data_IF_796832769569
#
_entry.id   IF_796832769569
#
_cell.length_a   1.000
_cell.length_b   1.000
_cell.length_c   1.000
_cell.angle_alpha   90.00
_cell.angle_beta   90.00
_cell.angle_gamma   90.00
#
_symmetry.space_group_name_H-M   'P 1'
#
loop_
_entity.id
_entity.type
_entity.pdbx_description
1 polymer ?
#
# COMPACT_ATOMS: atom_id res chain seq x y z
N UNK A 1 -21.92 3.64 -17.99
CA UNK A 1 -23.36 3.18 -17.35
C UNK A 1 -23.09 1.34 -17.14
N UNK A 2 -23.34 0.78 -16.64
CA UNK A 2 -24.04 -0.74 -16.37
C UNK A 2 -25.59 -0.68 -16.46
N UNK A 3 -25.84 -1.88 -16.93
CA UNK A 3 -27.52 -2.65 -16.96
C UNK A 3 -26.98 -3.63 -16.14
N UNK A 4 -27.93 -3.88 -15.15
CA UNK A 4 -27.76 -5.03 -14.07
C UNK A 4 -29.06 -5.46 -13.38
N UNK A 5 -29.23 -6.79 -13.24
CA UNK A 5 -30.35 -7.26 -12.39
C UNK A 5 -30.30 -7.06 -11.18
N UNK A 6 -31.57 -6.44 -10.71
CA UNK A 6 -31.51 -5.81 -9.30
C UNK A 6 -31.68 -7.40 -8.30
N UNK A 7 -32.22 -7.83 -8.65
CA UNK A 7 -32.65 -9.17 -7.71
C UNK A 7 -30.88 -9.69 -7.52
N UNK A 8 -29.79 -9.74 -8.60
CA UNK A 8 -28.86 -10.40 -8.08
C UNK A 8 -27.78 -9.54 -6.88
N UNK A 9 -28.11 -8.17 -7.47
CA UNK A 9 -26.85 -7.01 -6.85
C UNK A 9 -27.92 -7.19 -5.15
N UNK A 10 -29.26 -7.23 -5.18
CA UNK A 10 -29.86 -7.60 -3.55
C UNK A 10 -29.33 -8.86 -3.14
N UNK A 11 -29.24 -9.84 -3.76
CA UNK A 11 -29.22 -10.79 -2.93
C UNK A 11 -27.85 -11.00 -2.19
N UNK A 12 -26.90 -10.25 -2.93
CA UNK A 12 -25.38 -10.17 -2.57
C UNK A 12 -24.91 -9.24 -1.73
N UNK A 13 -25.33 -8.12 -1.91
CA UNK A 13 -25.01 -6.69 -1.36
C UNK A 13 -26.22 -6.19 0.06
N UNK A 14 -26.10 -6.22 0.91
CA UNK A 14 -27.21 -5.47 1.54
C UNK A 14 -27.71 -4.12 1.11
N UNK A 15 -26.86 -2.97 1.02
CA UNK A 15 -26.68 -1.70 0.50
C UNK A 15 -27.84 -1.92 -0.55
N UNK A 16 -27.57 -2.56 -1.95
CA UNK A 16 -28.65 -2.29 -2.88
C UNK A 16 -29.92 -3.00 -2.79
N UNK A 17 -29.96 -4.14 -1.50
CA UNK A 17 -31.00 -4.45 -1.05
C UNK A 17 -31.79 -3.52 -0.91
N UNK A 18 -31.22 -2.53 0.64
CA UNK A 18 -32.04 -1.62 1.34
C UNK A 18 -32.14 -0.36 0.36
N UNK A 19 -31.66 -0.31 -0.96
CA UNK A 19 -31.73 0.72 -2.21
C UNK A 19 -32.63 0.44 -2.84
N UNK A 20 -32.80 -0.69 -3.55
CA UNK A 20 -34.01 -1.15 -4.73
C UNK A 20 -35.32 -1.00 -3.53
N UNK A 21 -35.26 -1.53 -2.22
CA UNK A 21 -36.85 -1.68 -0.99
C UNK A 21 -37.11 -0.55 -0.47
N UNK A 22 -36.60 0.98 -0.73
CA UNK A 22 -37.21 2.12 -0.72
C UNK A 22 -38.09 2.38 -1.42
N UNK A 23 -39.47 2.32 -0.75
CA UNK A 23 -40.50 2.83 -1.16
C UNK A 23 -39.91 4.56 -2.28
N UNK A 24 -40.58 4.72 -3.09
CA UNK A 24 -40.42 6.05 -3.81
C UNK A 24 -40.66 6.89 -3.03
N UNK A 25 -39.79 8.00 -2.35
CA UNK A 25 -40.12 9.51 -1.74
C UNK A 25 -40.56 9.98 -2.52
N UNK A 26 -41.94 10.28 -2.66
CA UNK A 26 -42.60 11.12 -2.86
C UNK A 26 -41.91 12.01 -2.77
N UNK A 27 -41.39 12.79 -3.38
CA UNK A 27 -40.50 14.45 -2.43
C UNK A 27 -41.86 15.00 -3.03
N UNK A 28 -42.82 15.47 -1.80
CA UNK A 28 -43.95 16.39 -2.08
C UNK A 28 -43.10 18.12 -1.91
N UNK A 29 -42.93 18.49 -2.55
CA UNK A 29 -41.98 19.82 -2.75
C UNK A 29 -43.07 20.76 -3.07
N UNK A 30 -43.60 21.21 -1.60
CA UNK A 30 -44.28 22.37 -1.28
C UNK A 30 -43.93 23.74 -2.31
N UNK A 31 -44.12 23.99 -3.38
CA UNK A 31 -44.00 25.00 -4.16
C UNK A 31 -45.06 25.84 -4.56
N UNK A 32 -45.04 26.73 -4.09
CA UNK A 32 -46.68 27.16 -3.84
C UNK A 32 -47.19 28.09 -5.04
N UNK A 33 -46.31 28.74 -5.96
CA UNK A 33 -46.57 29.63 -7.21
C UNK A 33 -46.08 29.16 -8.71
N UNK A 34 -46.12 28.56 -9.34
CA UNK A 34 -46.16 27.55 -10.64
C UNK A 34 -46.65 26.57 -11.22
N UNK A 35 -47.08 26.68 -12.20
CA UNK A 35 -47.65 25.64 -12.87
C UNK A 35 -46.89 24.31 -13.26
N UNK A 36 -47.19 23.09 -12.78
CA UNK A 36 -46.07 21.68 -12.64
C UNK A 36 -46.13 21.57 -13.93
N UNK A 37 -44.67 21.49 -14.32
CA UNK A 37 -44.26 20.63 -15.22
C UNK A 37 -43.85 19.41 -14.73
N UNK A 38 -44.92 18.75 -14.56
CA UNK A 38 -45.03 16.95 -14.19
C UNK A 38 -43.90 16.20 -14.74
N UNK A 39 -42.51 16.30 -15.28
CA UNK A 39 -41.66 15.37 -15.68
C UNK A 39 -41.75 14.30 -14.91
N UNK A 40 -42.76 13.54 -14.77
CA UNK A 40 -42.74 12.31 -13.55
C UNK A 40 -41.63 11.40 -13.76
N UNK A 41 -40.33 11.89 -13.17
CA UNK A 41 -39.16 11.18 -13.13
C UNK A 41 -40.00 9.88 -12.38
N UNK A 42 -39.26 8.83 -12.96
CA UNK A 42 -39.35 7.17 -12.47
C UNK A 42 -39.25 6.96 -10.88
N UNK A 43 -39.30 5.92 -10.50
CA UNK A 43 -38.72 5.16 -9.81
C UNK A 43 -37.43 5.18 -9.72
N UNK A 44 -36.33 5.68 -9.03
CA UNK A 44 -34.78 5.65 -8.90
C UNK A 44 -34.34 4.50 -9.38
N UNK A 45 -33.44 3.95 -10.32
CA UNK A 45 -33.01 2.99 -11.08
C UNK A 45 -34.23 1.73 -11.83
N UNK A 46 -34.98 2.66 -12.10
CA UNK A 46 -35.83 1.75 -12.64
C UNK A 46 -36.16 1.83 -14.26
N UNK A 47 -35.49 2.88 -15.25
CA UNK A 47 -34.72 3.25 -16.39
C UNK A 47 -33.50 3.87 -16.64
N UNK A 48 -33.58 3.89 -18.24
CA UNK A 48 -31.63 4.26 -18.41
C UNK A 48 -32.09 6.03 -17.60
N UNK A 49 -33.08 6.70 -18.45
CA UNK A 49 -33.62 7.77 -17.98
C UNK A 49 -33.61 8.46 -16.25
N UNK A 50 -33.15 7.31 -15.76
CA UNK A 50 -33.39 7.72 -14.02
C UNK A 50 -32.24 6.51 -13.50
N UNK A 51 -31.12 6.71 -13.96
CA UNK A 51 -30.10 5.93 -13.20
C UNK A 51 -30.06 5.68 -11.47
N UNK A 52 -29.80 5.05 -10.84
CA UNK A 52 -28.96 4.56 -9.72
C UNK A 52 -27.30 5.27 -9.97
N UNK A 53 -27.44 6.59 -9.60
CA UNK A 53 -25.67 7.25 -8.99
C UNK A 53 -25.39 6.64 -7.57
N UNK A 54 -24.08 6.28 -7.87
CA UNK A 54 -23.16 5.72 -6.92
C UNK A 54 -21.95 6.77 -7.02
N UNK A 55 -22.24 7.84 -6.15
CA UNK A 55 -21.00 8.77 -5.89
C UNK A 55 -19.75 8.42 -5.53
N UNK A 56 -18.61 8.74 -6.43
CA UNK A 56 -17.19 8.72 -6.02
C UNK A 56 -16.88 7.12 -6.34
N UNK A 57 -17.23 6.64 -7.40
CA UNK A 57 -16.61 4.99 -7.55
C UNK A 57 -16.25 5.06 -8.74
N UNK A 58 -15.12 5.22 -9.01
CA UNK A 58 -14.49 4.33 -10.13
C UNK A 58 -14.98 3.55 -11.00
N UNK A 59 -15.15 3.30 -12.26
CA UNK A 59 -16.00 2.50 -13.15
C UNK A 59 -15.37 1.32 -13.81
N UNK A 60 -13.87 1.33 -13.28
CA UNK A 60 -13.24 -0.08 -13.10
C UNK A 60 -13.54 -0.77 -12.06
N UNK A 61 -13.46 -0.27 -10.64
CA UNK A 61 -13.28 -0.91 -9.55
C UNK A 61 -14.59 -1.76 -9.40
N UNK A 62 -15.81 -0.98 -10.11
CA UNK A 62 -17.16 -1.90 -9.95
C UNK A 62 -17.10 -2.69 -10.55
N UNK A 63 -16.43 -2.96 -11.83
CA UNK A 63 -16.35 -3.69 -12.73
C UNK A 63 -15.61 -5.14 -12.53
N UNK A 64 -14.87 -4.76 -11.90
CA UNK A 64 -13.97 -6.22 -11.14
C UNK A 64 -14.87 -6.49 -9.84
N UNK A 65 -15.90 -5.86 -8.91
CA UNK A 65 -16.68 -5.92 -8.42
C UNK A 65 -17.52 -6.79 -9.42
N UNK A 66 -18.18 -5.98 -10.11
CA UNK A 66 -19.17 -7.03 -10.51
C UNK A 66 -18.84 -8.49 -11.05
N UNK A 67 -17.35 -8.69 -11.65
CA UNK A 67 -16.78 -9.92 -11.94
C UNK A 67 -17.19 -11.23 -11.41
N UNK A 68 -17.36 -10.67 -10.07
CA UNK A 68 -17.16 -12.22 -8.91
C UNK A 68 -18.84 -12.30 -8.84
N UNK A 69 -20.04 -11.22 -9.13
CA UNK A 69 -21.47 -11.27 -8.75
C UNK A 69 -21.73 -12.09 -10.54
N UNK A 70 -21.46 -11.92 -11.20
CA UNK A 70 -21.98 -12.14 -12.60
C UNK A 70 -20.87 -12.93 -13.94
N UNK A 71 -19.85 -12.92 -13.11
CA UNK A 71 -19.02 -13.65 -13.93
C UNK A 71 -19.17 -15.42 -14.02
N UNK A 72 -18.58 -15.77 -15.25
CA UNK A 72 -19.31 -17.13 -16.10
C UNK A 72 -18.12 -17.87 -15.66
N UNK A 73 -18.04 -19.07 -15.58
CA UNK A 73 -17.32 -19.71 -15.33
C UNK A 73 -16.08 -20.15 -16.50
N UNK A 74 -16.42 -19.49 -17.92
CA UNK A 74 -15.83 -19.64 -19.17
C UNK A 74 -15.23 -18.69 -19.21
N UNK A 75 -15.71 -17.16 -18.38
CA UNK A 75 -14.45 -16.11 -18.90
C UNK A 75 -13.12 -16.51 -18.13
N UNK A 76 -12.18 -16.13 -18.94
CA UNK A 76 -10.82 -16.51 -18.31
C UNK A 76 -10.34 -14.85 -17.09
N UNK A 77 -11.04 -13.92 -17.44
CA UNK A 77 -10.54 -12.70 -16.28
C UNK A 77 -11.30 -13.37 -14.81
N UNK A 78 -12.75 -13.64 -14.48
CA UNK A 78 -13.30 -14.32 -13.73
C UNK A 78 -12.66 -15.45 -13.24
N UNK A 79 -12.43 -16.88 -14.21
CA UNK A 79 -11.28 -17.87 -13.63
C UNK A 79 -9.61 -17.55 -13.25
N UNK A 80 -9.33 -16.41 -13.25
CA UNK A 80 -8.16 -15.75 -12.74
C UNK A 80 -8.33 -15.79 -11.46
N UNK A 81 -9.41 -15.22 -10.89
CA UNK A 81 -9.75 -14.32 -9.61
C UNK A 81 -9.73 -16.13 -8.61
N UNK A 82 -9.44 -17.10 -9.27
CA UNK A 82 -9.97 -18.50 -8.07
C UNK A 82 -8.79 -18.95 -8.35
N UNK A 83 -7.89 -18.62 -9.28
CA UNK A 83 -6.39 -19.55 -9.32
C UNK A 83 -5.61 -18.92 -8.07
N UNK A 84 -4.66 -19.82 -7.84
CA UNK A 84 -3.67 -20.01 -6.86
C UNK A 84 -2.53 -19.17 -7.19
N UNK A 85 -2.13 -17.81 -6.19
CA UNK A 85 -0.88 -17.36 -7.11
C UNK A 85 -0.01 -18.18 -7.57
N UNK A 86 0.36 -18.98 -7.07
CA UNK A 86 1.14 -19.93 -7.76
C UNK A 86 1.03 -20.47 -8.94
N UNK A 87 -0.29 -20.41 -9.21
CA UNK A 87 -0.59 -21.10 -10.82
C UNK A 87 -0.42 -19.86 -12.26
N UNK A 88 -0.49 -18.58 -11.28
CA UNK A 88 -0.38 -17.50 -12.21
C UNK A 88 1.06 -17.06 -12.79
N UNK A 89 1.26 -16.78 -14.12
CA UNK A 89 2.25 -15.63 -14.50
C UNK A 89 2.48 -14.66 -13.79
N UNK A 90 3.76 -13.95 -13.54
CA UNK A 90 3.44 -13.21 -12.56
C UNK A 90 2.58 -11.65 -12.52
N UNK A 91 2.93 -11.31 -13.98
CA UNK A 91 1.92 -10.02 -14.79
C UNK A 91 0.45 -10.75 -14.40
N UNK A 92 0.15 -11.84 -14.47
CA UNK A 92 -1.34 -12.29 -14.07
C UNK A 92 -1.95 -11.80 -13.10
N UNK A 93 -0.88 -12.26 -12.01
CA UNK A 93 -0.93 -12.64 -10.39
C UNK A 93 -1.16 -10.98 -9.93
N UNK A 94 -0.65 -10.21 -10.26
CA UNK A 94 -0.60 -9.13 -9.94
C UNK A 94 -1.84 -8.60 -10.52
N UNK A 95 -2.39 -8.70 -11.64
CA UNK A 95 -3.70 -8.57 -12.12
C UNK A 95 -4.71 -8.30 -11.50
N UNK A 96 -4.64 -10.02 -10.92
CA UNK A 96 -5.94 -10.62 -10.30
C UNK A 96 -5.83 -9.84 -8.66
N UNK A 97 -4.52 -9.61 -8.45
CA UNK A 97 -4.33 -9.38 -7.36
C UNK A 97 -4.88 -7.81 -7.10
N UNK A 98 -4.99 -6.90 -7.75
CA UNK A 98 -5.56 -5.41 -8.09
C UNK A 98 -6.62 -5.84 -8.03
N UNK A 99 -7.51 -6.54 -8.98
CA UNK A 99 -8.88 -6.70 -8.55
C UNK A 99 -9.54 -7.12 -7.50
N UNK A 100 -8.82 -7.97 -6.78
CA UNK A 100 -9.31 -8.45 -5.54
C UNK A 100 -9.11 -7.11 -4.23
N UNK A 101 -8.61 -6.30 -4.30
CA UNK A 101 -8.04 -5.15 -4.01
C UNK A 101 -9.57 -4.37 -4.24
N UNK A 102 -9.86 -4.10 -5.52
CA UNK A 102 -10.99 -3.82 -5.92
C UNK A 102 -12.58 -3.98 -5.46
N UNK A 103 -12.34 -5.64 -5.39
CA UNK A 103 -13.01 -6.33 -5.03
C UNK A 103 -13.76 -6.12 -3.46
N UNK A 104 -12.53 -6.32 -2.69
CA UNK A 104 -12.57 -6.24 -0.98
C UNK A 104 -13.29 -4.93 -0.76
N UNK A 105 -12.69 -3.94 -1.21
CA UNK A 105 -13.32 -2.57 -0.71
C UNK A 105 -14.34 -2.20 -1.07
N UNK A 106 -14.77 -2.29 -2.05
CA UNK A 106 -16.24 -2.53 -2.55
C UNK A 106 -17.06 -3.43 -2.34
N UNK A 107 -16.89 -4.70 -1.43
CA UNK A 107 -17.57 -5.78 -0.78
C UNK A 107 -18.04 -5.13 0.57
N UNK A 108 -16.77 -4.78 1.29
CA UNK A 108 -16.64 -3.96 1.98
C UNK A 108 -17.96 -2.79 1.97
N UNK A 109 -17.43 -1.63 0.90
CA UNK A 109 -18.49 -0.80 0.91
C UNK A 109 -20.13 -0.70 0.93
N UNK A 110 -20.29 -2.07 0.28
CA UNK A 110 -21.43 -2.67 -0.43
C UNK A 110 -22.23 -3.80 0.84
N UNK A 111 -21.65 -3.52 1.89
CA UNK A 111 -21.82 -4.64 3.19
C UNK A 111 -22.07 -5.97 1.88
N UNK A 112 -21.31 -6.71 1.60
CA UNK A 112 -21.35 -8.14 1.06
C UNK A 112 -20.32 -8.90 1.45
N UNK A 113 -20.78 -9.12 2.77
CA UNK A 113 -19.79 -10.02 4.38
C UNK A 113 -19.18 -11.05 3.09
N UNK A 114 -19.74 -11.77 2.54
CA UNK A 114 -19.47 -13.40 2.14
C UNK A 114 -18.23 -12.99 0.71
N UNK A 115 -18.35 -11.85 -0.44
CA UNK A 115 -17.43 -11.62 -0.69
C UNK A 115 -16.15 -10.89 -0.28
N UNK A 116 -16.83 -9.96 0.72
CA UNK A 116 -15.35 -9.68 1.65
C UNK A 116 -14.61 -10.53 1.98
N UNK A 117 -15.31 -11.63 3.17
CA UNK A 117 -14.19 -12.58 3.53
C UNK A 117 -13.83 -13.25 2.14
N UNK A 118 -14.45 -13.81 1.02
CA UNK A 118 -13.33 -14.25 0.02
C UNK A 118 -12.47 -13.49 -0.44
N UNK A 119 -12.94 -12.38 -0.18
CA UNK A 119 -11.73 -11.13 -0.95
C UNK A 119 -10.38 -11.29 -0.12
N UNK A 120 -10.65 -11.51 1.14
CA UNK A 120 -10.08 -11.44 2.08
C UNK A 120 -8.96 -12.23 1.95
N UNK A 121 -9.64 -13.52 1.98
CA UNK A 121 -8.81 -15.06 1.73
C UNK A 121 -8.00 -15.03 0.29
N UNK A 122 -8.41 -14.27 -0.38
CA UNK A 122 -7.61 -14.38 -1.71
C UNK A 122 -6.49 -12.99 -1.51
N UNK A 123 -6.71 -12.13 -0.82
CA UNK A 123 -5.41 -11.28 -0.46
C UNK A 123 -4.00 -11.89 0.37
N UNK A 124 -4.61 -12.47 1.21
CA UNK A 124 -3.88 -13.30 2.43
C UNK A 124 -3.04 -14.97 1.36
N UNK A 125 -4.00 -14.75 0.43
CA UNK A 125 -2.65 -16.09 -0.34
C UNK A 125 -2.01 -15.46 -1.76
N UNK A 126 -2.24 -14.02 -1.39
CA UNK A 126 -1.56 -13.42 -2.63
C UNK A 126 -0.27 -12.83 -2.06
N UNK A 127 -0.24 -12.37 -0.89
CA UNK A 127 0.47 -11.85 -0.02
C UNK A 127 2.19 -12.07 0.21
N UNK A 128 2.03 -13.34 0.18
CA UNK A 128 3.03 -14.12 -0.32
C UNK A 128 3.92 -14.05 -1.72
N UNK A 129 3.28 -13.99 -2.77
CA UNK A 129 3.65 -13.51 -3.69
C UNK A 129 4.04 -12.19 -4.15
N UNK A 130 3.14 -11.26 -3.58
CA UNK A 130 3.89 -9.99 -3.52
C UNK A 130 5.21 -9.51 -2.46
N UNK A 131 5.76 -10.47 -2.23
CA UNK A 131 6.58 -10.49 -1.15
C UNK A 131 7.61 -10.74 -2.06
N UNK A 132 7.75 -11.96 -3.29
CA UNK A 132 8.58 -12.26 -3.75
C UNK A 132 8.74 -11.45 -5.17
N UNK A 133 8.06 -10.39 -5.67
CA UNK A 133 7.50 -9.91 -7.11
C UNK A 133 8.24 -8.62 -7.05
N UNK A 134 8.68 -7.79 -5.96
CA UNK A 134 8.99 -6.60 -5.57
C UNK A 134 9.39 -5.40 -6.27
N UNK A 135 8.90 -5.80 -7.27
CA UNK A 135 9.37 -4.47 -8.27
C UNK A 135 8.10 -4.31 -9.52
N UNK A 136 7.00 -4.80 -9.27
CA UNK A 136 5.56 -4.60 -10.34
C UNK A 136 4.76 -3.33 -9.65
N UNK A 137 4.58 -1.97 -10.41
CA UNK A 137 3.64 -0.92 -10.24
C UNK A 137 2.69 -1.45 -10.04
N UNK A 138 2.56 -1.93 -8.83
CA UNK A 138 1.23 -1.56 -7.91
C UNK A 138 0.19 0.65 -8.72
N UNK A 139 -0.96 0.18 -9.04
CA UNK A 139 -0.63 2.25 -8.85
C UNK A 139 -1.02 2.68 -7.43
N UNK A 140 -0.20 4.05 -7.51
CA UNK A 140 -0.42 4.31 -6.43
C UNK A 140 -1.83 4.37 -5.40
N UNK A 141 -3.00 4.61 -6.25
CA UNK A 141 -4.44 4.58 -6.41
C UNK A 141 -5.02 3.11 -5.60
N UNK A 142 -4.60 1.86 -6.18
CA UNK A 142 -4.31 0.62 -5.38
C UNK A 142 -3.92 0.74 -4.25
N UNK A 143 -2.79 0.59 -4.39
CA UNK A 143 -2.25 0.84 -2.76
C UNK A 143 -2.96 1.89 -1.41
N UNK A 144 -3.46 2.84 -2.19
CA UNK A 144 -4.09 3.67 -1.08
C UNK A 144 -5.45 3.41 -0.67
N UNK A 145 -5.86 2.50 -1.80
CA UNK A 145 -7.46 1.88 -1.60
C UNK A 145 -7.33 0.70 -0.66
N UNK A 146 -6.38 -0.30 -0.77
CA UNK A 146 -5.88 -1.39 0.02
C UNK A 146 -5.66 -0.84 1.68
N UNK A 147 -4.83 0.46 1.95
CA UNK A 147 -4.44 0.85 3.22
C UNK A 147 -5.80 1.50 3.58
N UNK A 148 -6.47 2.56 2.49
CA UNK A 148 -8.21 2.67 3.69
C UNK A 148 -9.23 1.26 3.81
N UNK A 149 -8.75 0.73 3.73
CA UNK A 149 -9.68 -0.20 3.47
C UNK A 149 -9.30 -1.28 4.69
N UNK A 150 -7.68 -1.33 4.50
CA UNK A 150 -7.30 -2.08 6.04
C UNK A 150 -7.21 -1.04 7.33
N UNK A 151 -7.43 0.04 7.36
CA UNK A 151 -7.41 1.14 8.57
C UNK A 151 -9.18 1.11 8.78
N UNK A 152 -10.11 1.12 7.66
CA UNK A 152 -11.39 0.88 8.28
C UNK A 152 -11.85 -0.30 9.00
N UNK A 153 -11.04 -1.57 8.69
CA UNK A 153 -11.31 -2.38 9.22
C UNK A 153 -10.59 -2.87 10.16
N UNK A 154 -9.57 -1.91 10.72
CA UNK A 154 -8.30 -2.35 11.84
C UNK A 154 -7.52 -3.53 11.71
N UNK A 155 -7.41 -4.46 10.13
CA UNK A 155 -6.90 -5.20 9.80
C UNK A 155 -5.14 -5.13 10.11
N UNK A 156 -4.17 -5.23 11.42
CA UNK A 156 -3.24 -4.57 11.32
C UNK A 156 -1.85 -5.43 10.43
N UNK A 157 -2.32 -6.32 10.11
CA UNK A 157 -1.15 -6.94 9.23
C UNK A 157 -1.48 -6.85 7.38
N UNK A 158 -2.53 -6.45 7.47
CA UNK A 158 -3.24 -5.68 5.86
C UNK A 158 -2.47 -3.93 5.72
N UNK A 159 -2.28 -3.84 6.74
CA UNK A 159 -2.11 -2.55 7.17
C UNK A 159 -0.40 -2.32 7.09
N UNK A 160 0.69 -3.54 7.42
CA UNK A 160 1.44 -3.26 7.33
C UNK A 160 2.27 -3.94 6.20
N UNK A 161 1.51 -4.72 5.67
CA UNK A 161 1.90 -4.96 3.86
C UNK A 161 1.13 -4.03 3.17
N UNK A 162 0.37 -3.28 2.97
CA UNK A 162 0.24 -2.26 2.10
C UNK A 162 1.52 -0.99 2.35
N UNK A 163 1.66 -0.90 3.82
CA UNK A 163 2.93 0.06 3.96
C UNK A 163 4.61 -0.45 3.60
N UNK A 164 4.66 -1.68 3.53
CA UNK A 164 5.49 -2.18 2.63
C UNK A 164 5.32 -2.49 1.62
N UNK A 165 4.83 -2.69 0.57
CA UNK A 165 4.50 -2.74 -0.63
C UNK A 165 4.39 -1.16 -1.16
N UNK A 166 4.09 -0.16 -0.59
CA UNK A 166 4.12 1.41 -0.67
C UNK A 166 5.72 1.72 -0.79
N UNK A 167 6.31 1.61 0.23
CA UNK A 167 7.88 1.40 0.25
C UNK A 167 9.01 0.76 -0.73
N UNK A 168 8.58 -0.71 -0.88
CA UNK A 168 8.83 -1.87 -1.95
C UNK A 168 9.05 -1.10 -3.40
N UNK A 169 7.70 -0.09 -3.68
CA UNK A 169 7.52 0.23 -4.74
C UNK A 169 8.58 1.40 -5.55
N UNK A 170 8.42 2.27 -4.53
CA UNK A 170 9.38 3.19 -4.90
C UNK A 170 10.89 2.87 -4.63
N UNK A 171 11.24 2.11 -3.69
CA UNK A 171 12.97 1.72 -3.01
C UNK A 171 13.30 0.89 -4.71
N UNK A 172 12.55 0.17 -4.90
CA UNK A 172 13.11 -0.59 -6.03
C UNK A 172 12.93 -0.12 -7.33
N UNK A 173 11.95 1.44 -7.73
CA UNK A 173 12.17 2.07 -8.40
C UNK A 173 13.69 3.03 -9.06
N UNK A 174 14.14 3.08 -7.57
CA UNK A 174 15.64 4.32 -7.70
C UNK A 174 16.75 3.14 -7.76
N UNK A 175 16.86 2.03 -6.92
CA UNK A 175 18.08 1.10 -6.99
C UNK A 175 18.10 0.10 -8.22
N UNK A 176 17.12 0.18 -9.21
CA UNK A 176 17.06 -0.67 -10.33
C UNK A 176 16.86 -0.02 -11.64
N UNK A 177 17.56 1.14 -12.40
CA UNK A 177 17.61 1.79 -13.48
C UNK A 177 17.27 0.73 -14.80
N UNK A 178 17.87 0.40 -14.29
CA UNK A 178 17.97 -1.21 -15.50
C UNK A 178 16.99 -2.21 -16.09
N UNK A 179 15.99 -2.57 -15.24
CA UNK A 179 15.38 -3.68 -15.37
C UNK A 179 13.67 -2.92 -15.10
N UNK A 180 14.02 -1.13 -14.76
CA UNK A 180 13.01 -0.66 -14.81
C UNK A 180 12.42 -0.05 -16.28
N UNK A 181 13.36 -0.28 -17.33
CA UNK A 181 12.40 0.31 -18.92
C UNK A 181 11.43 -0.41 -19.39
N UNK A 182 11.01 -1.64 -18.87
CA UNK A 182 10.53 -2.80 -19.91
C UNK A 182 8.84 -2.48 -18.96
N UNK A 183 9.32 -2.88 -17.36
CA UNK A 183 8.17 -3.02 -16.37
C UNK A 183 7.38 -1.83 -15.60
N UNK A 184 8.65 -0.57 -15.68
CA UNK A 184 8.18 0.32 -14.97
C UNK A 184 8.30 1.94 -15.84
N UNK A 185 7.68 2.61 -14.95
CA UNK A 185 7.47 3.82 -16.48
C UNK A 185 8.86 4.54 -16.27
N UNK A 186 9.22 5.65 -16.95
CA UNK A 186 10.32 6.11 -17.03
C UNK A 186 10.69 7.02 -15.27
N UNK A 187 11.80 6.69 -15.14
CA UNK A 187 12.21 7.12 -13.67
C UNK A 187 11.84 8.72 -13.30
N UNK A 188 11.77 9.34 -14.27
CA UNK A 188 10.83 10.84 -14.17
C UNK A 188 9.85 10.95 -13.88
N UNK A 189 8.90 9.91 -13.97
CA UNK A 189 7.51 9.71 -14.03
C UNK A 189 7.50 9.35 -12.14
N UNK A 190 8.02 8.99 -11.94
CA UNK A 190 8.17 7.69 -10.50
C UNK A 190 8.58 8.63 -9.71
N UNK A 191 9.66 9.69 -10.28
CA UNK A 191 9.88 10.94 -9.65
C UNK A 191 9.11 12.23 -9.08
N UNK A 192 8.43 12.57 -10.33
CA UNK A 192 6.93 13.35 -10.06
C UNK A 192 6.07 12.67 -9.29
N UNK A 193 5.54 11.61 -9.48
CA UNK A 193 4.93 10.52 -8.63
C UNK A 193 4.85 10.47 -7.49
N UNK A 194 6.21 10.67 -6.66
CA UNK A 194 6.45 10.36 -5.50
C UNK A 194 6.45 11.87 -5.15
N UNK A 195 6.44 13.04 -5.62
CA UNK A 195 6.41 14.60 -5.48
C UNK A 195 4.80 14.85 -5.42
N UNK A 196 3.79 14.04 -6.12
CA UNK A 196 2.69 14.02 -6.09
C UNK A 196 1.99 13.37 -5.08
N UNK A 197 2.60 12.18 -4.33
CA UNK A 197 2.22 11.31 -3.48
C UNK A 197 2.46 11.97 -2.15
N UNK A 198 3.90 12.90 -2.03
CA UNK A 198 4.01 13.86 -1.09
C UNK A 198 3.16 14.78 -0.68
N UNK A 199 3.31 15.75 -1.21
CA UNK A 199 1.71 16.39 -1.34
C UNK A 199 0.84 16.41 -1.19
N UNK A 200 0.29 15.24 -1.42
CA UNK A 200 -1.21 14.99 -1.71
C UNK A 200 -0.93 14.29 0.62
N UNK A 201 0.32 13.89 1.05
CA UNK A 201 0.33 13.51 2.11
C UNK A 201 0.42 13.89 3.30
N UNK A 202 1.07 15.26 2.80
CA UNK A 202 1.24 16.23 3.68
C UNK A 202 -0.10 17.09 3.51
N UNK A 203 -0.65 17.32 2.46
CA UNK A 203 -2.54 17.97 2.40
C UNK A 203 -3.44 17.47 3.44
N UNK A 204 -3.53 15.76 3.24
CA UNK A 204 -4.51 15.38 3.47
C UNK A 204 -4.25 15.16 5.35
N UNK A 205 -3.37 15.04 5.74
CA UNK A 205 -2.97 15.15 7.32
C UNK A 205 -3.44 13.68 7.82
N UNK A 206 -4.33 12.96 7.19
CA UNK A 206 -4.68 11.63 7.77
C UNK A 206 -3.87 10.91 6.73
N UNK A 207 -3.19 10.64 5.82
CA UNK A 207 -2.00 9.40 5.57
C UNK A 207 -1.56 9.04 6.63
N UNK A 208 -1.59 7.55 6.13
CA UNK A 208 -0.09 6.80 7.19
C UNK A 208 1.14 7.63 7.76
N UNK A 209 1.35 7.72 8.93
CA UNK A 209 2.22 8.79 9.15
C UNK A 209 3.50 8.04 8.83
N UNK A 210 3.18 6.58 8.83
CA UNK A 210 4.78 5.81 8.55
C UNK A 210 5.01 5.83 7.08
N UNK A 211 4.13 6.20 6.11
CA UNK A 211 4.38 6.43 5.04
C UNK A 211 4.56 7.56 4.46
N UNK A 212 4.17 8.90 5.02
CA UNK A 212 4.59 10.03 4.80
C UNK A 212 5.74 10.40 5.11
N UNK A 213 6.80 9.67 6.24
CA UNK A 213 7.51 9.53 7.04
C UNK A 213 8.69 9.01 5.93
N UNK A 214 8.54 7.95 5.27
CA UNK A 214 8.77 7.25 4.25
C UNK A 214 9.44 7.93 3.14
N UNK A 215 8.10 8.39 2.47
CA UNK A 215 8.10 9.55 1.13
C UNK A 215 8.91 10.70 1.33
N UNK A 216 8.92 11.31 3.27
CA UNK A 216 9.82 12.44 2.99
C UNK A 216 11.37 12.15 2.86
N UNK A 217 11.21 10.75 3.96
CA UNK A 217 13.00 10.30 3.86
C UNK A 217 13.31 10.12 2.24
N UNK A 218 12.49 9.44 1.32
CA UNK A 218 13.20 9.09 0.08
C UNK A 218 13.05 10.72 -0.47
N UNK A 219 11.98 11.36 -1.04
CA UNK A 219 12.45 12.65 -1.30
C UNK A 219 13.37 13.42 -0.66
N UNK A 220 13.90 13.40 0.25
CA UNK A 220 15.15 14.10 1.26
C UNK A 220 16.62 13.37 0.56
N UNK A 221 16.44 11.80 -0.11
CA UNK A 221 17.55 11.02 -0.25
C UNK A 221 17.87 11.28 -1.51
N UNK A 222 17.05 12.13 -2.73
CA UNK A 222 17.35 12.67 -3.83
C UNK A 222 18.15 13.56 -4.13
N UNK A 223 18.31 14.60 -2.85
CA UNK A 223 19.45 15.28 -2.87
C UNK A 223 18.58 16.54 -3.37
N UNK A 224 19.18 18.14 -2.96
CA UNK A 224 19.14 19.47 -3.46
C UNK A 224 19.28 19.67 -4.86
N UNK A 225 20.00 19.14 -6.20
CA UNK A 225 20.19 19.07 -7.42
C UNK A 225 18.55 18.43 -7.48
N UNK A 226 17.92 17.73 -7.39
CA UNK A 226 16.69 17.09 -7.51
C UNK A 226 15.71 18.53 -7.24
N UNK A 227 15.71 18.74 -5.91
CA UNK A 227 14.32 19.23 -5.41
C UNK A 227 14.44 20.46 -6.19
N UNK A 228 15.59 21.28 -6.79
CA UNK A 228 15.43 22.74 -7.02
C UNK A 228 14.64 22.62 -8.28
N UNK A 229 15.03 21.41 -8.95
CA UNK A 229 14.66 21.48 -10.70
C UNK A 229 12.92 21.25 -10.42
N UNK A 230 12.30 21.00 -9.14
CA UNK A 230 11.32 20.03 -9.30
C UNK A 230 9.96 20.63 -9.20
N UNK A 231 9.13 21.40 -10.46
CA UNK A 231 8.19 22.21 -10.32
C UNK A 231 6.89 21.90 -9.38
N UNK A 232 6.65 20.84 -8.90
CA UNK A 232 5.63 20.06 -7.75
C UNK A 232 6.01 20.77 -6.77
N UNK A 233 7.42 21.28 -6.13
CA UNK A 233 8.02 21.52 -4.73
C UNK A 233 7.65 22.88 -5.00
N UNK A 234 7.43 23.51 -3.61
CA UNK A 234 6.82 25.11 -3.21
C UNK A 234 8.32 25.63 -2.96
N UNK A 235 8.07 26.42 -2.66
CA UNK A 235 9.76 27.52 -1.72
C UNK A 235 9.76 26.92 -0.39
N UNK A 236 8.56 26.63 0.05
CA UNK A 236 8.65 26.40 1.40
C UNK A 236 8.85 24.76 2.10
N UNK A 237 8.92 23.83 0.48
CA UNK A 237 9.21 22.53 0.70
C UNK A 237 10.47 22.30 0.76
N UNK A 238 10.80 23.34 0.08
CA UNK A 238 12.96 23.18 -0.71
C UNK A 238 13.39 23.87 1.21
N UNK A 239 12.92 25.10 1.62
CA UNK A 239 13.46 25.22 2.86
C UNK A 239 13.24 24.14 4.26
N UNK A 240 12.11 23.43 3.93
CA UNK A 240 11.63 22.57 4.80
C UNK A 240 13.00 21.11 4.76
N UNK A 241 12.97 20.92 3.14
CA UNK A 241 14.50 19.54 2.96
C UNK A 241 15.14 19.89 3.23
N UNK A 242 15.90 21.06 2.99
CA UNK A 242 16.87 21.91 3.70
C UNK A 242 17.43 21.78 4.86
N UNK A 243 16.16 22.22 5.90
CA UNK A 243 16.55 22.00 6.82
C UNK A 243 16.93 20.81 7.84
N UNK A 244 15.85 19.51 7.17
CA UNK A 244 15.81 18.38 7.37
C UNK A 244 16.98 17.66 7.30
N UNK A 245 17.76 18.00 6.08
CA UNK A 245 18.94 17.79 5.78
C UNK A 245 20.32 17.58 7.12
N UNK A 246 20.01 19.08 6.99
CA UNK A 246 20.66 19.93 8.26
C UNK A 246 20.87 18.48 9.54
N UNK A 247 19.14 18.78 10.08
CA UNK A 247 19.62 18.10 11.25
C UNK A 247 19.54 16.35 11.36
N UNK A 248 19.44 15.67 10.13
CA UNK A 248 19.29 14.76 10.12
C UNK A 248 21.27 14.12 9.14
N UNK A 249 21.91 14.86 9.56
CA UNK A 249 23.03 14.56 9.19
C UNK A 249 23.94 15.23 10.15
N UNK A 250 24.63 14.02 11.32
CA UNK A 250 24.46 12.81 10.89
C UNK A 250 23.29 12.48 11.53
N UNK A 251 22.49 11.38 10.69
CA UNK A 251 21.57 10.35 12.03
C UNK A 251 21.09 11.00 13.36
N UNK A 252 20.33 11.37 14.19
CA UNK A 252 20.07 11.98 15.42
C UNK A 252 19.66 10.60 16.19
N UNK A 253 20.08 10.65 17.08
CA UNK A 253 19.91 9.43 18.20
C UNK A 253 18.86 9.15 18.70
N UNK A 254 17.70 9.73 18.17
CA UNK A 254 16.23 10.09 18.61
C UNK A 254 16.15 8.75 17.74
N UNK A 255 15.99 8.57 16.22
CA UNK A 255 15.91 7.79 15.29
C UNK A 255 15.93 6.30 16.19
N UNK A 256 15.08 5.56 16.27
CA UNK A 256 15.00 3.60 16.92
C UNK A 256 15.94 3.22 15.69
N UNK A 257 16.84 3.01 16.23
CA UNK A 257 18.10 1.76 14.83
C UNK A 257 18.66 0.73 15.31
N UNK A 258 18.26 0.93 16.81
CA UNK A 258 19.31 -0.06 17.80
C UNK A 258 18.78 -1.72 17.16
N UNK A 259 17.32 -1.79 17.15
CA UNK A 259 17.06 -3.45 15.91
C UNK A 259 17.82 -3.55 14.88
N UNK A 260 18.62 -2.77 14.08
CA UNK A 260 19.36 -3.05 13.02
C UNK A 260 20.67 -3.62 13.07
N UNK A 261 21.21 -3.36 14.86
CA UNK A 261 22.14 -3.92 15.54
C UNK A 261 21.77 -5.15 16.31
N UNK A 262 21.42 -5.94 16.39
CA UNK A 262 20.86 -7.08 16.51
C UNK A 262 22.09 -8.29 15.79
N UNK A 263 22.40 -8.87 16.95
CA UNK A 263 23.85 -9.77 16.17
C UNK A 263 25.03 -9.28 16.42
N UNK A 264 25.30 -7.76 16.58
CA UNK A 264 26.61 -7.29 16.24
C UNK A 264 27.23 -7.76 18.02
N UNK A 265 28.42 -8.12 17.85
CA UNK A 265 29.53 -9.15 18.86
C UNK A 265 29.24 -8.65 19.97
N UNK A 266 28.41 -7.61 20.81
CA UNK A 266 28.05 -6.93 22.08
C UNK A 266 26.76 -7.23 21.85
N UNK A 267 25.73 -7.42 21.24
CA UNK A 267 24.61 -7.37 21.34
C UNK A 267 23.81 -8.47 21.21
N UNK A 268 22.65 -9.50 21.79
CA UNK A 268 21.99 -10.68 21.96
C UNK A 268 21.82 -10.94 20.05
N UNK A 269 21.88 -12.19 19.92
CA UNK A 269 21.76 -12.64 18.44
C UNK A 269 19.93 -12.75 18.61
N UNK A 270 20.16 -12.27 17.07
CA UNK A 270 18.65 -12.28 16.58
C UNK A 270 17.81 -13.67 16.85
N UNK A 271 18.03 -14.39 17.23
CA UNK A 271 17.44 -15.65 17.56
C UNK A 271 16.97 -15.52 18.69
N UNK A 272 17.89 -15.13 19.94
CA UNK A 272 17.69 -14.78 21.41
C UNK A 272 16.39 -13.85 21.09
N UNK A 273 16.68 -12.71 21.01
CA UNK A 273 15.77 -11.28 20.72
C UNK A 273 14.65 -11.43 20.18
N UNK A 274 14.56 -12.51 19.45
CA UNK A 274 12.81 -13.23 18.98
C UNK A 274 12.42 -14.22 19.19
N UNK A 275 13.05 -15.09 20.42
CA UNK A 275 12.57 -16.69 20.35
C UNK A 275 12.83 -17.46 19.22
N UNK A 276 13.50 -17.37 18.41
CA UNK A 276 14.02 -18.36 16.92
C UNK A 276 13.79 -19.52 17.21
N UNK A 277 13.35 -20.66 16.45
CA UNK A 277 13.33 -22.09 16.54
C UNK A 277 14.98 -22.23 16.38
N UNK A 278 15.42 -22.92 17.12
CA UNK A 278 16.78 -23.75 16.89
C UNK A 278 17.48 -23.84 15.32
N UNK A 279 16.42 -24.50 14.84
CA UNK A 279 16.69 -24.63 13.02
C UNK A 279 16.99 -23.45 12.11
N UNK A 280 15.80 -22.31 12.58
CA UNK A 280 16.13 -21.08 12.18
C UNK A 280 17.13 -20.56 12.53
N UNK A 281 18.23 -20.55 11.10
CA UNK A 281 19.45 -19.40 11.42
C UNK A 281 19.34 -18.13 10.40
N UNK A 282 18.52 -17.79 10.80
CA UNK A 282 18.22 -16.17 10.28
C UNK A 282 19.62 -15.28 10.41
N UNK A 283 20.24 -15.23 11.42
CA UNK A 283 21.54 -14.58 11.80
C UNK A 283 22.61 -14.03 10.70
N UNK A 284 22.53 -15.10 9.56
CA UNK A 284 23.79 -15.22 8.75
C UNK A 284 23.33 -13.87 8.08
N UNK A 285 21.86 -14.45 7.34
CA UNK A 285 21.34 -13.56 6.77
C UNK A 285 20.87 -12.29 7.14
N UNK A 286 20.51 -11.83 8.03
CA UNK A 286 20.83 -10.83 9.16
C UNK A 286 22.05 -10.23 8.78
N UNK A 287 23.15 -10.51 8.95
CA UNK A 287 24.38 -9.34 9.23
C UNK A 287 24.94 -9.57 7.61
N UNK A 288 24.36 -10.35 6.88
CA UNK A 288 24.42 -9.69 5.36
C UNK A 288 23.58 -8.82 5.03
N UNK A 289 22.75 -8.33 5.29
CA UNK A 289 21.54 -7.05 4.87
C UNK A 289 21.94 -6.10 5.89
N UNK A 290 21.61 -6.41 7.14
CA UNK A 290 21.71 -4.86 8.35
C UNK A 290 23.23 -4.76 8.51
N UNK A 291 24.56 -5.30 8.53
CA UNK A 291 25.79 -5.80 9.27
C UNK A 291 26.23 -4.21 9.30
N UNK A 292 28.07 -4.76 9.16
CA UNK A 292 28.72 -3.51 9.45
C UNK A 292 28.35 -2.62 8.20
N UNK A 293 28.27 -3.04 7.09
CA UNK A 293 28.53 -2.29 5.09
C UNK A 293 26.99 -1.34 5.53
N UNK A 294 25.71 -1.48 6.26
CA UNK A 294 25.05 -0.99 6.15
C UNK A 294 24.76 -0.16 7.50
N UNK A 295 25.15 -0.61 7.89
CA UNK A 295 25.64 0.28 9.40
C UNK A 295 26.62 1.45 9.05
N UNK A 296 27.84 1.27 8.73
CA UNK A 296 28.35 2.45 8.72
C UNK A 296 27.82 3.56 7.17
N UNK A 297 26.93 2.99 6.41
CA UNK A 297 26.26 3.63 5.60
C UNK A 297 25.21 4.54 6.54
N UNK A 298 24.44 4.04 7.94
CA UNK A 298 23.58 4.74 8.52
C UNK A 298 24.68 5.92 9.54
N UNK A 299 26.02 5.02 9.88
CA UNK A 299 26.42 6.41 10.68
C UNK A 299 27.23 7.06 9.90
N UNK A 300 27.36 7.34 8.71
CA UNK A 300 27.67 8.12 7.56
C UNK A 300 27.90 9.45 8.28
N UNK A 301 28.75 10.49 8.17
CA UNK A 301 28.73 11.73 8.47
C UNK A 301 28.46 12.53 7.28
N UNK A 302 28.52 11.78 5.80
CA UNK A 302 28.60 13.21 4.61
C UNK A 302 26.94 13.38 4.47
N UNK A 303 27.16 14.05 3.53
CA UNK A 303 25.36 15.10 3.74
C UNK A 303 24.53 13.63 2.73
N UNK A 304 23.50 13.64 3.95
CA UNK A 304 22.19 12.40 3.33
C UNK A 304 23.44 10.80 3.36
N UNK A 305 23.57 10.72 3.98
CA UNK A 305 24.53 9.39 3.76
C UNK A 305 23.81 8.53 4.72
N UNK A 306 23.17 8.96 5.92
CA UNK A 306 22.58 8.13 6.66
C UNK A 306 20.64 8.24 5.89
N UNK A 307 20.45 9.34 5.79
CA UNK A 307 19.40 9.31 4.55
C UNK A 307 18.79 8.48 4.02
N UNK A 308 20.04 8.52 2.63
CA UNK A 308 19.83 7.71 1.56
C UNK A 308 20.02 5.96 2.21
N UNK A 309 20.64 5.68 3.36
CA UNK A 309 20.86 4.24 4.12
C UNK A 309 19.17 3.90 4.83
N UNK A 310 18.65 4.80 5.05
CA UNK A 310 16.76 4.59 5.65
C UNK A 310 16.22 4.36 4.65
N UNK A 311 15.96 5.39 3.37
CA UNK A 311 15.21 5.69 1.95
C UNK A 311 15.30 3.65 1.47
N UNK A 312 16.56 3.34 1.38
CA UNK A 312 16.46 2.07 0.77
C UNK A 312 16.27 0.76 1.99
N UNK A 313 15.95 1.39 3.21
CA UNK A 313 15.86 0.04 4.34
C UNK A 313 14.69 -0.93 3.56
N UNK A 314 13.71 -0.35 2.87
CA UNK A 314 12.25 -1.70 2.19
C UNK A 314 13.14 -2.25 1.47
N UNK A 315 14.29 -1.82 0.94
CA UNK A 315 15.00 -2.86 -0.31
C UNK A 315 15.80 -3.65 1.20
N UNK A 316 16.25 -3.70 1.83
CA UNK A 316 16.74 -4.42 2.77
C UNK A 316 15.83 -5.35 3.67
N UNK A 317 15.14 -4.98 3.62
CA UNK A 317 13.94 -5.89 4.28
C UNK A 317 13.57 -7.16 3.55
N UNK A 318 13.32 -6.31 2.21
CA UNK A 318 13.57 -7.38 0.74
C UNK A 318 14.60 -8.61 0.88
N UNK A 319 15.43 -8.21 0.48
CA UNK A 319 16.93 -8.72 0.41
C UNK A 319 16.90 -9.97 1.86
N UNK A 320 16.47 -9.31 2.72
CA UNK A 320 16.79 -9.99 3.96
C UNK A 320 15.68 -11.49 3.51
N UNK A 321 13.80 -10.93 3.30
CA UNK A 321 12.62 -11.67 3.02
C UNK A 321 13.30 -12.73 2.07
N UNK A 322 14.09 -12.62 0.90
CA UNK A 322 14.36 -13.34 -0.17
C UNK A 322 15.50 -14.23 0.41
N UNK A 323 16.53 -13.60 0.90
CA UNK A 323 17.21 -14.47 1.54
C UNK A 323 17.08 -15.52 2.61
N UNK A 324 16.20 -15.19 3.60
CA UNK A 324 15.37 -16.47 4.00
C UNK A 324 14.09 -17.18 3.94
N UNK A 325 13.96 -17.15 2.69
CA UNK A 325 13.32 -17.81 1.91
C UNK A 325 13.49 -19.45 2.14
N UNK A 326 14.41 -19.55 2.11
CA UNK A 326 15.31 -21.13 1.11
C UNK A 326 15.71 -21.32 2.45
N UNK A 327 15.91 -20.80 3.81
CA UNK A 327 16.02 -20.98 4.88
C UNK A 327 15.38 -21.49 6.18
N UNK A 328 13.66 -21.24 5.61
CA UNK A 328 12.59 -21.75 6.40
C UNK A 328 12.95 -23.19 6.21
N UNK A 329 12.94 -23.28 7.98
CA UNK A 329 13.15 -25.02 8.02
C UNK A 329 11.28 -25.92 7.79
N UNK A 330 11.37 -26.70 7.13
CA UNK A 330 10.06 -27.62 7.19
C UNK A 330 9.49 -27.63 8.73
N UNK A 331 10.68 -27.89 9.58
CA UNK A 331 10.26 -28.18 10.71
C UNK A 331 10.04 -27.00 11.87
N UNK A 332 9.87 -25.52 10.95
CA UNK A 332 9.75 -24.55 12.20
C UNK A 332 8.37 -23.98 12.32
N UNK A 333 7.86 -24.45 13.41
CA UNK A 333 6.41 -24.49 14.70
C UNK A 333 6.43 -22.97 14.68
N UNK A 334 7.10 -22.42 14.62
CA UNK A 334 6.35 -20.65 15.18
C UNK A 334 6.30 -19.99 13.80
N UNK A 335 7.01 -20.23 12.64
CA UNK A 335 7.05 -19.53 11.48
C UNK A 335 8.11 -18.08 11.74
N UNK A 336 8.85 -18.36 12.09
CA UNK A 336 9.74 -17.77 12.32
C UNK A 336 10.48 -16.73 11.44
N UNK A 337 10.61 -16.71 9.98
CA UNK A 337 10.35 -16.13 9.14
C UNK A 337 9.72 -14.97 9.57
N UNK A 338 8.06 -15.24 9.13
CA UNK A 338 7.21 -14.08 9.84
C UNK A 338 7.47 -12.99 10.89
N UNK A 339 7.94 -13.96 11.67
CA UNK A 339 8.20 -13.26 13.26
C UNK A 339 9.18 -12.19 13.34
N UNK A 340 10.39 -12.86 12.31
CA UNK A 340 10.95 -11.67 11.79
C UNK A 340 11.00 -10.53 10.76
N UNK A 341 9.89 -10.37 9.77
CA UNK A 341 9.77 -9.71 8.76
C UNK A 341 8.59 -8.65 9.36
N UNK A 342 7.63 -9.17 10.25
CA UNK A 342 6.79 -8.21 11.39
C UNK A 342 7.89 -7.68 12.25
N UNK A 343 8.67 -7.75 12.74
CA UNK A 343 9.34 -7.31 14.15
C UNK A 343 10.29 -5.92 12.63
N UNK A 344 10.60 -6.47 11.32
CA UNK A 344 11.53 -5.51 10.87
C UNK A 344 10.45 -4.16 10.20
N UNK A 345 9.59 -4.40 9.61
CA UNK A 345 8.46 -3.86 9.39
C UNK A 345 7.53 -2.96 10.68
N UNK A 346 7.50 -3.45 11.54
CA UNK A 346 7.30 -2.26 12.71
C UNK A 346 8.22 -1.60 13.03
N UNK A 347 9.25 -1.38 13.28
CA UNK A 347 10.76 -1.23 13.33
C UNK A 347 10.35 0.11 12.34
N UNK A 348 10.72 -0.40 10.75
CA UNK A 348 11.08 0.57 9.94
C UNK A 348 9.26 1.31 9.94
N UNK A 349 8.58 1.31 10.78
CA UNK A 349 7.07 2.03 10.99
C UNK A 349 7.79 2.82 11.84
N UNK A 350 8.33 2.60 12.68
CA UNK A 350 9.01 3.50 14.21
C UNK A 350 10.24 4.53 13.34
N UNK A 351 10.97 3.99 13.30
CA UNK A 351 12.02 5.22 12.05
C UNK A 351 10.72 6.39 11.55
N UNK A 352 10.00 5.35 10.52
CA UNK A 352 9.47 6.56 9.54
C UNK A 352 8.79 7.31 10.38
N UNK A 353 8.03 7.05 10.88
CA UNK A 353 6.83 7.40 12.00
C UNK A 353 7.93 8.90 12.76
N UNK A 354 9.12 8.82 13.45
CA UNK A 354 9.69 9.48 13.57
C UNK A 354 10.41 10.78 12.93
N UNK A 355 10.69 10.22 11.35
CA UNK A 355 11.18 10.98 10.25
C UNK A 355 10.21 12.46 9.94
N UNK A 356 8.83 12.10 10.26
CA UNK A 356 8.00 12.96 10.19
C UNK A 356 8.36 14.28 11.34
N UNK A 357 8.97 14.21 12.27
CA UNK A 357 8.98 15.34 13.04
C UNK A 357 10.05 16.26 12.43
N UNK A 358 10.74 15.52 11.42
CA UNK A 358 11.78 16.50 11.32
C UNK A 358 11.29 17.71 10.16
N UNK A 359 9.80 17.00 9.89
CA UNK A 359 9.13 17.72 8.14
C UNK A 359 8.26 18.87 8.80
N UNK A 360 8.13 19.00 10.51
CA UNK A 360 7.94 20.49 10.57
C UNK A 360 8.45 21.67 9.86
N UNK A 361 7.77 22.66 9.95
CA UNK A 361 8.29 23.89 9.26
C UNK A 361 9.57 24.45 10.49
N UNK A 362 10.15 24.67 9.91
CA UNK A 362 11.31 25.45 11.15
C UNK A 362 10.57 26.85 11.46
N UNK A 363 10.21 27.04 12.85
CA UNK A 363 9.66 27.93 13.63
C UNK A 363 10.60 29.68 13.98
#
# INVERSE_FOLDING_TARGET
>A
MAKLHSSLLSRECEMFQNMFSRPARVTSSMSLDGPPEMTKKGKEGSCDENPVIIPQLQPQSFRNFLLIIYGRPGDKEFRSLFKNATELAHAQAIMAFIKIIDIVDLAHRFIAPDIETWALSQLKSYSYLIETINAYPISSESHSRLLGYSKRTEHEELILWARHWTRSYYAGAIETPSIASSAFRPIQIIREQLVQEYKLAEMTRSMDTPIFGYLFCLLLSLGHEFWDKQSGLTREDRITLLGAQVRLTPLPQSIPLDWIYLGSPDQPGLRASLELCSECHFTRTWRAVFGSTYQDMLGSIAPLGGVFALSILPSRRQKFANGTKSLASDTCTKNCRDVCLKYIDKNMDAVFHRLTKFCKKVE
#
